data_IF_800230262002
#
_entry.id   IF_800230262002
#
_cell.length_a   1.000
_cell.length_b   1.000
_cell.length_c   1.000
_cell.angle_alpha   90.00
_cell.angle_beta   90.00
_cell.angle_gamma   90.00
#
_symmetry.space_group_name_H-M   'P 1'
#
loop_
_entity.id
_entity.type
_entity.pdbx_description
1 polymer ?
#
# COMPACT_ATOMS: atom_id res chain seq x y z
N UNK A 1 5.11 -17.02 -18.91
CA UNK A 1 3.53 -17.17 -18.08
C UNK A 1 2.73 -17.04 -18.74
N UNK A 2 1.52 -17.77 -18.18
CA UNK A 2 0.38 -17.37 -18.25
C UNK A 2 0.19 -16.34 -17.15
N UNK A 3 -0.21 -15.64 -17.42
CA UNK A 3 -0.01 -13.82 -16.03
C UNK A 3 -1.31 -14.54 -16.05
N UNK A 4 -1.89 -14.62 -14.80
CA UNK A 4 -3.44 -14.33 -14.24
C UNK A 4 -3.33 -12.99 -13.54
N UNK A 5 -4.33 -12.66 -13.05
CA UNK A 5 -4.40 -11.43 -12.68
C UNK A 5 -4.12 -11.45 -11.33
N UNK A 6 -4.03 -12.23 -10.42
CA UNK A 6 -3.77 -11.73 -9.27
C UNK A 6 -2.42 -11.80 -9.05
N UNK A 7 -1.66 -12.38 -9.81
CA UNK A 7 -0.09 -12.30 -9.68
C UNK A 7 0.43 -11.07 -10.75
N UNK A 8 -0.54 -10.88 -11.84
CA UNK A 8 -0.03 -9.24 -11.94
C UNK A 8 -0.37 -7.97 -10.99
N UNK A 9 -1.82 -8.48 -10.25
CA UNK A 9 -2.03 -7.21 -8.91
C UNK A 9 -0.96 -6.78 -8.33
N UNK A 10 -0.55 -8.31 -7.71
CA UNK A 10 0.13 -8.82 -6.45
C UNK A 10 1.48 -8.03 -6.86
N UNK A 11 2.13 -8.01 -7.87
CA UNK A 11 3.26 -7.60 -8.61
C UNK A 11 3.39 -6.03 -8.58
N UNK A 12 2.05 -5.97 -9.21
CA UNK A 12 1.86 -4.19 -9.00
C UNK A 12 1.65 -3.48 -7.93
N UNK A 13 1.19 -3.95 -6.63
CA UNK A 13 1.00 -3.68 -5.48
C UNK A 13 2.26 -3.87 -4.47
N UNK A 14 3.70 -4.85 -4.80
CA UNK A 14 4.56 -4.90 -4.66
C UNK A 14 5.63 -3.68 -5.08
N UNK A 15 5.34 -3.10 -6.36
CA UNK A 15 6.20 -2.10 -6.58
C UNK A 15 5.15 -0.96 -6.47
N UNK A 16 4.38 -0.72 -5.94
CA UNK A 16 3.78 0.73 -5.84
C UNK A 16 4.22 0.62 -3.75
N UNK A 17 4.30 -0.46 -3.46
CA UNK A 17 5.08 -0.38 -2.48
C UNK A 17 5.88 0.22 -1.53
N UNK A 18 7.10 -0.20 -2.90
CA UNK A 18 8.12 0.27 -2.71
C UNK A 18 8.50 1.72 -3.07
N UNK A 19 7.65 2.06 -3.99
CA UNK A 19 7.71 3.55 -4.49
C UNK A 19 7.09 4.34 -3.33
N UNK A 20 6.09 3.92 -2.52
CA UNK A 20 5.42 4.43 -1.03
C UNK A 20 6.92 4.60 -0.22
N UNK A 21 7.07 3.23 -0.10
CA UNK A 21 8.37 3.03 1.39
C UNK A 21 9.74 4.41 0.91
N UNK A 22 10.18 4.47 -0.51
CA UNK A 22 10.74 5.66 -0.59
C UNK A 22 10.30 6.80 -0.27
N UNK A 23 9.47 6.99 -0.42
CA UNK A 23 9.06 8.44 -0.45
C UNK A 23 8.99 9.18 1.67
N UNK A 24 7.98 7.56 2.08
CA UNK A 24 8.39 7.32 3.72
C UNK A 24 9.95 8.00 4.04
N UNK A 25 10.68 7.04 3.43
CA UNK A 25 12.00 7.34 3.74
C UNK A 25 12.53 8.39 3.95
N UNK A 26 12.76 9.25 2.31
CA UNK A 26 13.00 10.40 2.01
C UNK A 26 12.59 11.42 3.21
N UNK A 27 10.93 11.63 2.90
CA UNK A 27 10.76 12.85 3.87
C UNK A 27 10.91 12.23 5.87
N UNK A 28 11.13 10.98 6.44
CA UNK A 28 11.34 10.83 7.29
C UNK A 28 12.64 11.30 7.73
N UNK A 29 13.74 10.84 7.24
CA UNK A 29 15.28 11.47 7.20
C UNK A 29 15.03 12.94 6.78
N UNK A 30 14.31 13.57 6.26
CA UNK A 30 14.46 15.39 6.17
C UNK A 30 13.80 16.01 7.46
N UNK A 31 13.29 15.19 8.40
CA UNK A 31 12.62 15.47 9.61
C UNK A 31 11.23 16.23 8.97
N UNK A 32 10.53 15.55 7.83
CA UNK A 32 9.37 15.44 7.16
C UNK A 32 8.57 14.46 7.73
N UNK A 33 8.63 13.72 8.84
CA UNK A 33 7.74 12.48 8.92
C UNK A 33 6.24 12.70 8.55
N UNK A 34 5.55 13.46 9.47
CA UNK A 34 4.35 14.22 8.94
C UNK A 34 3.32 14.40 8.16
N UNK A 35 4.28 14.63 7.03
CA UNK A 35 4.42 15.26 5.81
C UNK A 35 3.95 13.38 4.85
N UNK A 36 5.12 12.49 5.17
CA UNK A 36 4.64 11.34 4.58
C UNK A 36 3.46 10.71 4.84
N UNK A 37 2.79 10.65 5.68
CA UNK A 37 0.91 10.38 6.24
C UNK A 37 0.57 9.82 4.71
N UNK A 38 -0.01 10.35 3.67
CA UNK A 38 -0.40 9.55 2.56
C UNK A 38 0.29 8.70 2.10
N UNK A 39 1.55 8.13 2.18
CA UNK A 39 2.20 7.63 1.52
C UNK A 39 2.53 6.05 3.10
N UNK A 40 2.22 6.45 3.72
CA UNK A 40 2.68 5.56 4.82
C UNK A 40 1.01 4.78 5.11
N UNK A 41 0.08 5.55 4.84
CA UNK A 41 -1.54 5.47 4.89
C UNK A 41 -1.58 4.15 3.84
N UNK A 42 -0.87 4.52 2.52
CA UNK A 42 -1.08 3.57 1.50
C UNK A 42 -0.28 2.53 1.29
N UNK A 43 0.75 2.82 1.62
CA UNK A 43 1.86 1.41 2.39
C UNK A 43 1.20 0.25 3.04
N UNK A 44 0.65 0.99 4.13
CA UNK A 44 -0.04 0.25 5.32
C UNK A 44 -0.98 -0.78 4.52
N UNK A 45 -1.77 -0.24 3.73
CA UNK A 45 -3.08 -0.20 3.17
C UNK A 45 -2.75 -1.65 2.08
N UNK A 46 -1.84 -1.17 1.21
CA UNK A 46 -0.86 -2.32 0.22
C UNK A 46 -0.44 -3.61 1.21
N UNK A 47 0.26 -3.30 2.34
CA UNK A 47 0.37 -4.75 3.19
C UNK A 47 -0.62 -5.33 3.56
N UNK A 48 -1.54 -4.69 4.50
CA UNK A 48 -3.10 -5.56 4.75
C UNK A 48 -3.73 -6.12 4.00
N UNK A 49 -3.70 -5.41 2.91
CA UNK A 49 -5.18 -6.22 1.64
C UNK A 49 -4.06 -7.44 1.06
N UNK A 50 -2.47 -7.24 1.14
CA UNK A 50 -1.66 -8.16 0.54
C UNK A 50 -1.76 -9.75 1.90
N UNK A 51 -1.72 -8.98 3.07
CA UNK A 51 -2.41 -10.31 3.99
C UNK A 51 -3.63 -10.87 4.04
N UNK A 52 -5.08 -9.61 3.86
CA UNK A 52 -6.09 -10.56 3.56
C UNK A 52 -6.30 -11.04 2.04
N UNK A 53 -5.25 -10.78 1.10
CA UNK A 53 -5.40 -11.52 -0.26
C UNK A 53 -5.01 -13.59 0.00
N UNK A 54 -3.96 -13.19 1.02
CA UNK A 54 -3.33 -14.66 1.32
C UNK A 54 -4.47 -15.29 1.91
N UNK A 55 -4.82 -14.24 3.03
CA UNK A 55 -5.95 -15.74 3.77
C UNK A 55 -6.82 -16.05 3.33
N UNK A 56 -7.51 -15.78 1.76
CA UNK A 56 -8.46 -16.04 1.13
C UNK A 56 -7.99 -17.72 0.60
N UNK A 57 -8.86 -18.31 0.21
CA UNK A 57 -8.73 -19.53 -0.14
C UNK A 57 -8.22 -19.27 -1.85
N UNK A 58 -7.40 -19.93 -2.62
CA UNK A 58 -6.88 -19.70 -3.42
C UNK A 58 -7.84 -19.51 -4.61
N UNK A 59 -9.01 -20.37 -4.76
CA UNK A 59 -10.02 -20.20 -5.52
C UNK A 59 -11.01 -18.88 -5.41
N UNK A 60 -10.97 -18.15 -4.85
CA UNK A 60 -11.65 -16.45 -4.36
C UNK A 60 -11.03 -15.64 -4.86
N UNK A 61 -9.18 -15.29 -5.09
CA UNK A 61 -8.68 -14.84 -5.09
C UNK A 61 -8.89 -13.97 -6.09
N UNK A 62 -8.94 -14.69 -6.99
CA UNK A 62 -9.12 -13.75 -8.88
C UNK A 62 -10.48 -12.93 -8.90
N UNK A 63 -11.63 -13.80 -8.46
CA UNK A 63 -12.72 -12.94 -8.19
C UNK A 63 -13.22 -11.56 -7.17
N UNK A 64 -11.44 -12.06 -5.99
CA UNK A 64 -11.67 -10.66 -5.16
C UNK A 64 -11.24 -9.45 -5.35
N UNK A 65 -9.80 -9.98 -6.30
CA UNK A 65 -9.05 -8.78 -7.03
C UNK A 65 -10.02 -8.14 -8.33
N UNK A 66 -10.81 -8.79 -8.96
CA UNK A 66 -12.01 -8.26 -9.88
C UNK A 66 -12.66 -7.42 -8.74
N UNK A 67 -13.37 -8.25 -7.83
CA UNK A 67 -14.45 -7.46 -6.92
C UNK A 67 -13.71 -5.65 -6.86
N UNK A 68 -12.56 -5.53 -6.59
CA UNK A 68 -11.31 -4.31 -6.08
C UNK A 68 -11.22 -3.52 -7.05
N UNK A 69 -10.95 -4.46 -8.68
CA UNK A 69 -11.04 -3.49 -10.18
C UNK A 69 -12.64 -2.74 -10.03
N UNK A 70 -13.08 -3.35 -10.04
CA UNK A 70 -14.98 -3.34 -10.50
C UNK A 70 -14.88 -1.74 -9.59
N UNK A 71 -14.62 -2.24 -8.25
CA UNK A 71 -15.07 -0.51 -7.15
C UNK A 71 -14.36 0.59 -7.53
N UNK A 72 -13.51 0.25 -7.78
CA UNK A 72 -12.43 1.63 -8.69
C UNK A 72 -12.27 1.96 -9.95
N UNK A 73 -13.05 1.24 -10.73
CA UNK A 73 -14.09 1.51 -11.87
C UNK A 73 -14.95 2.08 -11.66
N UNK A 74 -15.95 2.22 -10.65
CA UNK A 74 -17.42 2.49 -10.31
C UNK A 74 -17.14 3.70 -9.53
N UNK A 75 -15.97 4.05 -8.80
CA UNK A 75 -15.36 5.30 -8.15
C UNK A 75 -14.49 6.37 -9.07
N UNK A 76 -14.10 5.98 -9.99
CA UNK A 76 -13.57 6.72 -11.10
C UNK A 76 -14.90 7.34 -11.96
N UNK A 77 -15.58 6.40 -12.56
CA UNK A 77 -16.67 6.94 -13.25
C UNK A 77 -17.48 7.79 -12.53
N UNK A 78 -17.47 7.76 -11.28
CA UNK A 78 -18.57 8.78 -10.89
C UNK A 78 -17.83 10.16 -10.25
N UNK A 79 -16.19 9.85 -10.58
CA UNK A 79 -15.71 11.00 -9.94
C UNK A 79 -15.81 12.00 -11.33
N UNK A 80 -16.01 11.59 -12.36
CA UNK A 80 -15.88 12.38 -13.83
C UNK A 80 -17.42 12.69 -14.07
N UNK A 81 -18.03 11.84 -13.56
CA UNK A 81 -20.04 12.81 -13.21
C UNK A 81 -19.42 13.64 -12.43
N UNK A 82 -18.96 13.85 -11.20
CA UNK A 82 -19.19 14.90 -10.28
C UNK A 82 -18.22 16.08 -11.19
N UNK A 83 -17.08 15.66 -11.38
CA UNK A 83 -16.20 16.62 -12.81
C UNK A 83 -16.95 17.34 -13.78
N UNK A 84 -18.25 16.74 -14.48
CA UNK A 84 -18.98 17.02 -15.51
C UNK A 84 -19.77 18.34 -14.67
N UNK A 85 -20.77 17.93 -13.49
CA UNK A 85 -21.69 18.54 -12.77
C UNK A 85 -20.75 19.82 -12.20
N UNK A 86 -19.12 20.09 -11.72
CA UNK A 86 -18.96 20.99 -11.27
C UNK A 86 -18.15 22.22 -12.70
N UNK A 87 -18.44 21.80 -14.02
CA UNK A 87 -18.28 22.20 -14.88
C UNK A 87 -16.91 21.91 -15.80
N UNK A 88 -16.55 20.92 -15.18
CA UNK A 88 -15.16 20.06 -15.82
C UNK A 88 -15.38 18.99 -16.69
N UNK A 89 -15.43 19.26 -17.95
CA UNK A 89 -16.12 18.73 -19.21
C UNK A 89 -14.71 18.05 -19.82
N UNK A 90 -13.52 17.10 -19.70
CA UNK A 90 -12.48 16.52 -19.90
C UNK A 90 -13.22 15.56 -19.90
N UNK A 91 -13.00 14.55 -20.91
CA UNK A 91 -12.94 13.20 -21.38
C UNK A 91 -11.65 12.51 -20.95
N UNK A 92 -12.18 11.62 -20.13
CA UNK A 92 -11.35 10.52 -19.37
C UNK A 92 -11.13 9.81 -20.19
N UNK A 93 -9.85 9.01 -20.37
CA UNK A 93 -8.85 7.58 -21.25
C UNK A 93 -9.45 6.24 -19.88
N UNK A 94 -10.67 5.79 -20.42
CA UNK A 94 -10.76 5.02 -19.57
C UNK A 94 -10.03 3.05 -20.53
N UNK A 95 -9.36 3.48 -21.54
CA UNK A 95 -8.94 2.64 -22.11
C UNK A 95 -8.44 1.23 -21.84
N UNK A 96 -7.32 1.44 -20.63
CA UNK A 96 -6.06 0.30 -20.00
C UNK A 96 -7.11 -0.02 -18.70
N UNK A 97 -7.90 0.89 -18.05
CA UNK A 97 -9.07 -0.04 -17.05
C UNK A 97 -10.19 -0.91 -17.52
N UNK A 98 -10.35 -0.49 -18.79
CA UNK A 98 -11.58 -1.44 -19.16
C UNK A 98 -11.31 -2.78 -20.00
N UNK A 99 -9.68 -2.87 -20.36
CA UNK A 99 -8.65 -4.14 -20.45
C UNK A 99 -9.42 -5.06 -19.65
N UNK A 100 -9.74 -5.07 -18.79
CA UNK A 100 -9.58 -5.96 -17.78
C UNK A 100 -11.46 -6.51 -17.96
N UNK A 101 -11.27 -7.54 -18.72
CA UNK A 101 -12.43 -8.55 -18.48
C UNK A 101 -12.96 -9.03 -16.56
N UNK A 102 -13.66 -8.33 -15.77
CA UNK A 102 -14.03 -8.81 -14.92
C UNK A 102 -14.45 -9.81 -14.38
N UNK A 103 -14.56 -11.22 -13.60
CA UNK A 103 -15.56 -11.93 -13.00
C UNK A 103 -15.36 -12.10 -11.50
N UNK A 104 -16.18 -10.94 -10.93
CA UNK A 104 -16.38 -10.47 -9.86
C UNK A 104 -16.78 -11.22 -9.08
N UNK A 105 -16.39 -12.10 -8.35
CA UNK A 105 -16.97 -12.66 -7.23
C UNK A 105 -18.44 -12.98 -6.83
N UNK A 106 -19.50 -13.86 -6.46
CA UNK A 106 -20.60 -13.77 -6.08
C UNK A 106 -20.66 -14.01 -4.78
N UNK A 107 -19.46 -13.91 -4.20
CA UNK A 107 -19.89 -13.72 -2.67
C UNK A 107 -19.23 -12.60 -1.99
N UNK A 108 -20.76 -12.54 -1.58
CA UNK A 108 -21.34 -10.77 -0.98
C UNK A 108 -20.46 -10.55 0.12
N UNK A 109 -19.53 -11.73 1.03
CA UNK A 109 -19.06 -11.09 2.28
C UNK A 109 -17.26 -10.50 1.30
N UNK A 110 -16.70 -11.30 0.34
CA UNK A 110 -15.08 -11.07 -0.33
C UNK A 110 -15.97 -9.79 -1.26
N UNK A 111 -16.31 -9.08 -1.63
CA UNK A 111 -16.89 -7.98 -2.19
C UNK A 111 -16.75 -7.09 -1.33
N UNK A 112 -17.67 -6.85 0.08
CA UNK A 112 -17.62 -6.35 1.09
C UNK A 112 -16.11 -5.90 1.13
N UNK A 113 -15.40 -7.25 1.81
CA UNK A 113 -14.04 -7.34 1.81
C UNK A 113 -13.20 -6.21 0.59
N UNK A 114 -13.23 -6.57 -0.28
CA UNK A 114 -12.66 -6.21 -1.67
C UNK A 114 -12.48 -4.37 -1.67
N UNK A 115 -14.11 -3.97 -1.38
CA UNK A 115 -14.53 -2.59 -1.11
C UNK A 115 -13.99 -2.07 -0.08
N UNK A 116 -14.12 -2.75 1.07
CA UNK A 116 -13.57 -1.67 2.33
C UNK A 116 -12.74 -2.55 3.01
N UNK A 117 -11.64 -1.33 3.18
CA UNK A 117 -10.55 -1.44 3.53
C UNK A 117 -10.39 -1.96 4.77
N UNK A 118 -11.53 -1.57 6.36
CA UNK A 118 -11.46 -2.19 7.17
C UNK A 118 -11.95 -3.72 7.45
N UNK A 119 -13.27 -4.10 6.70
CA UNK A 119 -13.97 -5.04 6.92
C UNK A 119 -12.37 -6.01 5.69
N UNK A 120 -12.01 -5.88 5.27
CA UNK A 120 -10.17 -6.57 4.71
C UNK A 120 -10.08 -6.94 5.93
N UNK A 121 -9.04 -5.59 6.59
CA UNK A 121 -7.94 -5.90 7.73
C UNK A 121 -8.80 -6.56 9.10
N UNK A 122 -10.37 -6.68 9.29
CA UNK A 122 -11.23 -7.34 10.02
C UNK A 122 -11.33 -8.75 9.29
N UNK A 123 -10.94 -9.16 8.71
CA UNK A 123 -10.93 -10.76 7.51
C UNK A 123 -9.75 -11.19 8.02
N UNK A 124 -8.70 -11.04 8.16
CA UNK A 124 -7.33 -11.65 7.95
C UNK A 124 -7.84 -12.66 9.32
N UNK A 125 -6.95 -13.99 9.04
CA UNK A 125 -6.95 -14.97 9.88
C UNK A 125 -6.44 -14.47 11.30
N UNK A 126 -5.13 -14.28 11.00
CA UNK A 126 -4.24 -13.16 12.11
C UNK A 126 -4.51 -11.20 11.94
N UNK A 127 -4.78 -11.51 13.49
CA UNK A 127 -5.00 -9.57 13.87
C UNK A 127 -4.27 -9.08 13.72
N UNK A 128 -4.19 -7.62 13.03
CA UNK A 128 -3.07 -6.86 13.03
C UNK A 128 -3.76 -5.80 13.63
N UNK A 129 -3.37 -5.02 14.82
CA UNK A 129 -4.03 -3.92 15.83
C UNK A 129 -3.00 -2.93 15.74
N UNK A 130 -2.16 -3.35 15.17
CA UNK A 130 -0.95 -2.44 14.86
C UNK A 130 -1.04 -1.46 13.66
N UNK A 131 -0.95 -2.40 12.55
CA UNK A 131 -0.85 -1.43 11.34
C UNK A 131 -2.12 -0.98 11.05
N UNK A 132 -3.60 -1.57 11.64
CA UNK A 132 -4.81 -1.23 11.44
C UNK A 132 -4.65 0.10 12.23
N UNK A 133 -4.11 0.29 12.97
CA UNK A 133 -4.32 1.48 13.81
C UNK A 133 -3.35 2.59 13.35
N UNK A 134 -2.10 2.12 12.45
CA UNK A 134 -0.97 3.04 12.11
C UNK A 134 -1.78 3.54 10.69
N UNK A 135 -2.66 2.54 10.03
CA UNK A 135 -3.45 3.14 8.66
C UNK A 135 -4.41 3.81 9.49
N UNK A 136 -5.06 4.15 10.76
CA UNK A 136 -6.21 5.33 11.51
C UNK A 136 -5.65 6.39 11.46
N UNK A 137 -4.45 6.11 11.71
CA UNK A 137 -3.82 7.51 12.72
C UNK A 137 -3.27 8.02 11.67
N UNK A 138 -2.56 7.87 10.13
CA UNK A 138 -1.97 8.29 8.98
C UNK A 138 -3.49 8.86 8.48
N UNK A 139 -4.08 8.24 8.59
CA UNK A 139 -5.55 8.94 7.62
C UNK A 139 -6.20 10.36 8.28
N UNK A 140 -5.79 10.66 9.56
CA UNK A 140 -6.09 12.06 10.27
C UNK A 140 -5.32 12.96 9.81
N UNK A 141 -4.10 12.52 9.46
CA UNK A 141 -2.68 13.76 8.95
C UNK A 141 -2.51 13.61 7.41
N UNK A 142 -3.53 12.47 6.44
CA UNK A 142 -3.83 12.56 5.38
C UNK A 142 -4.82 13.34 4.46
N UNK A 143 -5.49 14.70 5.47
CA UNK A 143 -6.78 15.05 5.32
C UNK A 143 -6.54 16.68 6.08
N UNK A 144 -7.49 17.56 5.54
CA UNK A 144 -7.95 19.03 6.46
C UNK A 144 -8.29 18.25 7.30
N UNK A 145 -7.97 17.93 8.83
CA UNK A 145 -9.10 17.28 10.02
C UNK A 145 -8.44 18.93 10.93
N UNK A 146 -9.43 19.26 12.25
CA UNK A 146 -9.23 19.25 13.13
C UNK A 146 -8.21 19.27 13.97
N UNK A 147 -8.02 17.67 13.75
CA UNK A 147 -6.68 17.49 14.58
C UNK A 147 -5.91 17.53 14.42
N UNK A 148 -5.35 17.55 12.56
CA UNK A 148 -4.09 17.77 12.07
C UNK A 148 -4.05 19.86 12.67
N UNK A 149 -4.70 20.07 12.19
CA UNK A 149 -4.69 21.80 12.65
C UNK A 149 -4.18 22.29 14.09
N UNK A 150 -5.33 21.17 15.11
CA UNK A 150 -4.46 21.23 16.69
C UNK A 150 -3.00 20.88 16.91
N UNK A 151 -2.66 20.03 16.07
CA UNK A 151 -1.42 19.41 16.12
C UNK A 151 -0.28 20.06 15.50
N UNK A 152 -0.44 20.96 14.68
CA UNK A 152 0.51 21.51 14.21
C UNK A 152 0.32 23.50 14.33
N UNK A 153 -1.21 23.73 15.05
CA UNK A 153 -1.20 25.21 15.89
C UNK A 153 -1.51 24.87 17.32
N UNK A 154 -1.09 23.99 17.96
CA UNK A 154 -1.43 23.93 19.32
C UNK A 154 -1.25 25.04 20.45
N UNK A 155 -2.63 25.32 21.19
CA UNK A 155 -2.49 26.87 22.11
C UNK A 155 -1.74 26.68 23.14
N UNK A 156 -1.03 27.57 23.03
CA UNK A 156 -0.23 27.78 24.57
C UNK A 156 -0.55 29.40 25.14
N UNK A 157 -0.56 29.38 26.72
CA UNK A 157 -0.50 30.94 27.38
C UNK A 157 -0.16 32.15 26.52
N UNK A 158 0.54 31.99 25.57
CA UNK A 158 0.88 33.10 25.03
C UNK A 158 1.56 33.51 23.67
N UNK A 159 1.20 31.86 22.78
CA UNK A 159 1.74 32.08 21.23
C UNK A 159 0.23 31.03 20.67
N UNK A 160 -0.06 30.75 19.31
CA UNK A 160 -0.13 29.73 18.36
C UNK A 160 1.04 29.03 18.17
N UNK A 161 1.07 28.28 18.51
CA UNK A 161 2.28 27.84 18.63
C UNK A 161 2.94 26.58 17.48
N UNK A 162 4.63 26.69 17.34
CA UNK A 162 5.23 25.71 16.58
C UNK A 162 4.96 23.95 17.19
N UNK A 163 3.65 23.30 16.56
CA UNK A 163 3.26 22.03 17.26
C UNK A 163 4.22 21.24 15.97
N UNK A 164 4.44 19.97 16.63
CA UNK A 164 4.86 19.25 15.13
C UNK A 164 3.94 17.57 15.18
N UNK A 165 3.19 17.19 14.85
CA UNK A 165 2.77 16.09 14.98
C UNK A 165 3.06 14.93 15.41
N UNK A 166 2.49 14.19 15.88
CA UNK A 166 3.13 13.06 16.86
C UNK A 166 3.25 11.83 15.36
N UNK A 167 4.12 11.34 15.14
CA UNK A 167 4.71 9.78 14.27
C UNK A 167 4.80 8.83 14.98
N UNK A 168 4.16 7.56 14.79
CA UNK A 168 4.08 6.36 15.56
C UNK A 168 5.49 5.34 14.96
N UNK A 169 6.13 6.07 13.95
CA UNK A 169 7.38 5.30 13.72
C UNK A 169 8.38 6.11 13.10
N UNK A 170 8.71 6.87 14.47
CA UNK A 170 9.40 7.98 13.87
C UNK A 170 10.67 7.40 12.91
N UNK A 171 11.68 6.26 13.51
CA UNK A 171 12.77 6.08 13.35
C UNK A 171 12.95 4.94 11.66
N UNK A 172 11.41 4.46 11.84
CA UNK A 172 11.25 3.85 10.13
C UNK A 172 11.60 2.41 10.57
N UNK A 173 11.33 1.87 11.99
CA UNK A 173 11.16 0.36 12.04
C UNK A 173 10.56 -0.66 12.11
N UNK A 174 9.22 -0.04 12.57
CA UNK A 174 8.17 -0.39 11.94
C UNK A 174 8.25 -0.75 10.52
N UNK A 175 8.07 0.32 10.17
CA UNK A 175 8.42 0.48 8.38
C UNK A 175 9.15 -0.73 7.98
N UNK A 176 10.32 -0.98 8.18
CA UNK A 176 11.35 -1.91 7.79
C UNK A 176 10.77 -3.56 8.30
N UNK A 177 9.93 -3.66 8.94
CA UNK A 177 9.92 -5.03 9.48
C UNK A 177 8.51 -5.28 8.35
N UNK A 178 7.23 -3.71 8.52
CA UNK A 178 6.19 -4.42 7.74
C UNK A 178 6.45 -4.45 6.13
N UNK A 179 8.25 -3.71 5.27
CA UNK A 179 8.50 -4.18 4.47
C UNK A 179 9.03 -5.80 3.84
N UNK A 180 9.60 -6.22 5.06
CA UNK A 180 9.70 -7.65 5.01
C UNK A 180 8.95 -8.09 4.59
N UNK A 181 7.21 -8.21 5.67
CA UNK A 181 6.01 -8.74 5.49
C UNK A 181 5.55 -8.36 4.16
N UNK A 182 5.27 -7.56 3.53
CA UNK A 182 4.96 -7.30 2.04
C UNK A 182 5.51 -8.17 1.00
N UNK A 183 7.14 -8.47 1.03
CA UNK A 183 8.06 -9.29 0.15
C UNK A 183 7.87 -10.64 0.56
N UNK A 184 7.42 -11.00 1.92
CA UNK A 184 7.26 -12.66 2.35
C UNK A 184 5.85 -12.74 1.90
N UNK A 185 4.98 -12.18 1.57
CA UNK A 185 3.60 -12.18 1.71
C UNK A 185 3.20 -12.24 -0.28
N UNK A 186 3.98 -11.03 -0.72
CA UNK A 186 4.25 -11.34 -2.09
C UNK A 186 4.52 -12.53 -2.83
N UNK A 187 6.02 -12.76 -2.47
CA UNK A 187 6.59 -14.15 -2.34
C UNK A 187 5.62 -15.96 -2.36
N UNK A 188 5.04 -15.67 -1.29
CA UNK A 188 3.69 -16.77 -0.80
C UNK A 188 2.82 -16.90 -1.66
N UNK A 189 2.45 -15.88 -1.99
CA UNK A 189 1.33 -15.42 -3.47
C UNK A 189 1.42 -16.06 -4.37
N UNK A 190 2.31 -15.67 -5.02
CA UNK A 190 3.36 -15.99 -6.47
C UNK A 190 3.70 -17.40 -6.46
N UNK A 191 4.20 -18.03 -5.79
CA UNK A 191 4.16 -19.65 -5.12
C UNK A 191 2.80 -20.29 -5.46
N UNK A 192 1.90 -19.40 -4.45
CA UNK A 192 0.60 -20.07 -4.71
C UNK A 192 -0.19 -20.69 -5.84
N UNK A 193 -0.01 -19.23 -6.66
CA UNK A 193 -0.75 -18.66 -7.97
C UNK A 193 0.37 -19.38 -8.90
N UNK A 194 1.17 -20.26 -8.45
CA UNK A 194 1.28 -21.14 -9.55
C UNK A 194 3.14 -20.96 -10.63
N UNK A 195 3.38 -19.68 -9.89
CA UNK A 195 4.62 -19.17 -10.24
C UNK A 195 5.79 -19.74 -9.95
N UNK A 196 6.37 -20.16 -10.98
CA UNK A 196 7.74 -20.80 -10.28
C UNK A 196 8.73 -19.96 -9.34
N UNK A 197 9.38 -21.26 -8.10
CA UNK A 197 9.64 -20.81 -6.58
C UNK A 197 11.07 -20.02 -7.18
N UNK A 198 11.82 -20.50 -8.05
CA UNK A 198 12.97 -19.77 -8.06
C UNK A 198 12.48 -18.28 -8.55
N UNK A 199 11.59 -18.24 -10.01
CA UNK A 199 11.36 -16.77 -10.06
C UNK A 199 10.88 -16.13 -9.15
N UNK A 200 10.11 -16.22 -8.22
CA UNK A 200 9.32 -15.38 -7.13
C UNK A 200 10.47 -15.24 -5.88
N UNK A 201 11.22 -16.20 -5.79
CA UNK A 201 12.46 -16.03 -4.81
C UNK A 201 13.48 -14.66 -5.41
N UNK A 202 13.62 -14.35 -6.64
CA UNK A 202 14.10 -12.80 -7.18
C UNK A 202 13.86 -11.83 -6.57
N UNK A 203 12.91 -11.84 -6.05
CA UNK A 203 12.15 -10.75 -5.04
C UNK A 203 12.46 -10.48 -4.01
N UNK A 204 12.72 -11.76 -2.70
CA UNK A 204 13.27 -11.95 -1.61
C UNK A 204 14.77 -11.75 -1.79
N UNK A 205 15.52 -12.60 -3.05
CA UNK A 205 17.05 -12.48 -3.10
C UNK A 205 17.66 -10.70 -3.44
N UNK A 206 16.52 -10.24 -4.23
CA UNK A 206 17.20 -8.73 -4.81
C UNK A 206 17.08 -7.68 -3.10
N UNK A 207 16.08 -8.15 -2.52
CA UNK A 207 15.98 -7.31 -1.02
C UNK A 207 16.61 -7.76 -0.26
N UNK A 208 17.62 -8.85 -0.13
CA UNK A 208 18.02 -9.33 1.50
C UNK A 208 19.51 -9.44 0.71
N UNK A 209 19.81 -9.17 -0.62
CA UNK A 209 20.79 -8.79 -1.15
C UNK A 209 21.77 -7.66 -1.47
N UNK A 210 22.14 -7.30 -0.45
CA UNK A 210 23.00 -5.64 -0.73
C UNK A 210 24.27 -6.23 -0.76
N UNK A 211 24.46 -5.78 -1.96
CA UNK A 211 25.53 -6.48 -2.44
C UNK A 211 27.10 -5.64 -1.60
N UNK A 212 27.75 -6.65 -1.34
CA UNK A 212 28.99 -7.00 -0.49
C UNK A 212 30.02 -6.32 -1.27
N UNK A 213 29.76 -4.61 -1.63
CA UNK A 213 30.81 -4.19 -2.37
C UNK A 213 31.88 -3.78 -1.14
N UNK A 214 32.78 -4.26 -0.81
CA UNK A 214 33.77 -4.25 0.10
C UNK A 214 35.11 -5.12 -0.32
N UNK A 215 35.28 -5.63 -1.56
CA UNK A 215 36.33 -6.00 -1.92
C UNK A 215 36.72 -5.70 -3.02
N UNK A 216 37.37 -4.20 -3.10
CA UNK A 216 38.31 -3.89 -4.44
C UNK A 216 38.91 -2.56 -3.60
N UNK A 217 39.15 -2.65 -2.40
CA UNK A 217 40.35 -1.78 -1.80
C UNK A 217 41.62 -2.73 -1.28
N UNK A 218 42.02 -3.41 -2.35
CA UNK A 218 43.50 -4.55 -2.01
C UNK A 218 43.78 -4.88 -3.18
N UNK A 219 44.45 -3.57 -3.72
CA UNK A 219 46.12 -3.76 -4.45
C UNK A 219 46.38 -2.92 -5.46
N UNK A 220 46.77 -1.55 -4.73
CA UNK A 220 47.86 -0.55 -5.81
C UNK A 220 48.44 -0.13 -4.41
N UNK A 221 49.46 -0.35 -4.38
CA UNK A 221 51.00 -0.17 -3.39
C UNK A 221 51.62 -0.02 -3.95
N UNK A 222 52.79 0.25 -4.96
CA UNK A 222 54.17 0.19 -5.31
C UNK A 222 54.73 1.01 -4.19
#
# INVERSE_FOLDING_TARGET
MPVDRVTQFVVGWLRASFEQSKVVATLTLADMSPAAAPNRRCFIEIAMRLHWLHDLPQSDRAGAVDAMLDAEREQTLKTFDHLREMGWNEEPDFEAMNAFVLNVTSNGQIKDQARKFASAAHATIVKNPGPFRAWREESSYAHATGYLAGAYAPVSDDTMGVGRPHVLDPDLDAHRMMTVFVIMLTYRLLVEEGTDESLAMTIVDAFFDTHDDHSAAKNDSN
#
